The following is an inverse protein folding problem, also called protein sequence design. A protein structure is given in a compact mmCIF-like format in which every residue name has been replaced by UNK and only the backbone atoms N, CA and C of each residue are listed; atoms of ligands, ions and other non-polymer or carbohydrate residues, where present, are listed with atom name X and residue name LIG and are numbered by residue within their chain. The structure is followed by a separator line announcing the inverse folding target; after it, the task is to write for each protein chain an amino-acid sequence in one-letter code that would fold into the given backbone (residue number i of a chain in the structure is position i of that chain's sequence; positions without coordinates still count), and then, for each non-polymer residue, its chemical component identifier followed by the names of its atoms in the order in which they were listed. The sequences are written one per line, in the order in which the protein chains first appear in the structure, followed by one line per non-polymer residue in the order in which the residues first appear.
data_IF_200355725090
#
_entry.id   IF_200355725090
#
_cell.length_a   1.000
_cell.length_b   1.000
_cell.length_c   1.000
_cell.angle_alpha   90.00
_cell.angle_beta   90.00
_cell.angle_gamma   90.00
#
_symmetry.space_group_name_H-M   'P 1'
#
loop_
_entity.id
_entity.type
_entity.pdbx_description
1 polymer ?
#
# COMPACT_ATOMS: atom_id res chain seq x y z
N UNK A 1 2.08 27.49 18.07
CA UNK A 1 3.12 26.10 18.05
C UNK A 1 2.27 25.93 16.81
N UNK A 2 3.55 25.27 15.97
CA UNK A 2 3.47 24.60 15.05
C UNK A 2 2.53 23.88 14.30
N UNK A 3 1.71 23.39 13.98
CA UNK A 3 0.59 22.25 13.44
C UNK A 3 1.28 21.32 13.19
N UNK A 4 1.40 19.99 14.37
CA UNK A 4 1.63 19.04 13.95
C UNK A 4 0.38 17.86 13.93
N UNK A 5 1.32 17.13 12.38
CA UNK A 5 0.39 15.83 11.75
C UNK A 5 1.19 14.76 11.72
N UNK A 6 1.21 13.63 12.56
CA UNK A 6 1.65 12.45 12.74
C UNK A 6 1.07 11.39 11.22
N UNK A 7 2.14 11.43 10.87
CA UNK A 7 1.73 10.33 9.97
C UNK A 7 2.23 8.76 10.15
N UNK A 8 1.39 8.00 10.13
CA UNK A 8 1.43 6.73 10.42
C UNK A 8 1.86 5.63 9.18
N UNK A 9 2.54 4.96 8.24
CA UNK A 9 3.07 3.99 7.52
C UNK A 9 3.61 3.12 7.45
N UNK A 10 3.23 1.67 6.63
CA UNK A 10 4.17 0.75 6.50
C UNK A 10 5.99 1.07 6.63
N UNK A 11 6.20 1.63 5.41
CA UNK A 11 6.84 2.13 4.46
C UNK A 11 6.84 4.12 4.32
N UNK A 12 7.71 4.81 4.62
CA UNK A 12 7.93 5.96 3.86
C UNK A 12 7.82 5.88 2.51
N UNK A 13 6.90 6.73 1.90
CA UNK A 13 7.54 7.10 0.40
C UNK A 13 8.91 7.90 0.34
N UNK A 14 9.53 8.00 -1.05
CA UNK A 14 10.57 8.57 -1.33
C UNK A 14 10.31 10.20 -1.13
N UNK A 15 9.08 10.70 -1.80
CA UNK A 15 8.65 12.55 -1.52
C UNK A 15 8.45 12.97 0.10
N UNK A 16 8.06 11.78 0.74
CA UNK A 16 8.12 12.34 2.29
C UNK A 16 9.38 12.33 2.80
N UNK A 17 9.83 11.03 2.34
CA UNK A 17 11.23 11.30 3.28
C UNK A 17 12.57 12.53 2.60
N UNK A 18 12.17 13.34 1.68
CA UNK A 18 12.94 14.06 0.83
C UNK A 18 12.25 15.63 1.33
N UNK A 19 10.98 15.15 1.15
CA UNK A 19 10.63 16.58 2.40
C UNK A 19 10.84 16.69 3.62
N UNK A 20 10.93 15.49 4.18
CA UNK A 20 11.22 16.06 5.78
C UNK A 20 12.70 16.39 6.04
N UNK A 21 13.61 15.50 5.11
CA UNK A 21 15.02 15.62 5.43
C UNK A 21 15.58 16.98 4.56
N UNK A 22 14.92 17.89 3.56
CA UNK A 22 15.04 19.48 2.95
C UNK A 22 14.50 20.18 4.45
N UNK A 23 13.76 19.75 4.92
CA UNK A 23 13.18 20.93 6.20
C UNK A 23 11.86 21.81 5.42
N UNK A 24 10.98 21.00 4.39
CA UNK A 24 9.77 21.73 3.67
C UNK A 24 8.75 22.14 4.83
N UNK A 25 8.05 20.75 5.00
CA UNK A 25 7.29 21.31 6.30
C UNK A 25 8.17 22.66 7.76
N UNK A 26 9.19 21.89 7.97
CA UNK A 26 9.24 23.02 9.47
C UNK A 26 9.45 24.34 9.07
N UNK A 27 10.00 24.84 7.48
CA UNK A 27 10.00 25.75 6.58
C UNK A 27 8.73 26.43 6.72
N UNK A 28 7.82 25.89 7.07
CA UNK A 28 6.49 25.85 6.60
C UNK A 28 5.33 26.66 7.87
N UNK A 29 6.08 25.74 8.72
CA UNK A 29 5.96 26.06 10.52
C UNK A 29 4.84 24.68 10.41
N UNK A 30 4.98 23.58 9.76
CA UNK A 30 4.58 22.10 9.59
C UNK A 30 5.03 20.92 10.73
N UNK A 31 4.98 20.84 11.62
CA UNK A 31 5.39 19.45 12.36
C UNK A 31 5.29 18.42 11.78
N UNK A 32 5.76 17.66 10.81
CA UNK A 32 5.43 16.55 10.80
C UNK A 32 6.05 14.98 10.89
N UNK A 33 5.84 14.32 11.71
CA UNK A 33 6.23 13.30 12.29
C UNK A 33 5.66 12.52 11.84
N UNK A 34 6.70 10.90 11.52
CA UNK A 34 6.39 10.04 11.01
C UNK A 34 6.61 8.76 12.11
N UNK A 35 5.40 7.73 11.88
CA UNK A 35 5.44 6.34 12.75
C UNK A 35 5.49 5.00 11.68
N UNK A 36 6.31 4.39 12.07
CA UNK A 36 6.07 3.03 11.65
C UNK A 36 5.09 2.25 11.89
N UNK A 37 4.19 1.51 11.73
CA UNK A 37 3.21 0.51 12.07
C UNK A 37 3.70 -0.67 11.47
N UNK A 38 3.21 -1.80 12.65
CA UNK A 38 3.72 -3.13 12.00
C UNK A 38 1.88 -4.08 11.25
N UNK A 39 1.14 -3.52 11.68
CA UNK A 39 -0.05 -4.20 10.75
C UNK A 39 -1.17 -3.37 10.50
N UNK A 40 -1.80 -3.69 9.12
CA UNK A 40 -3.12 -2.32 8.89
C UNK A 40 -4.29 -2.11 9.87
N UNK A 41 -4.39 -3.12 10.82
CA UNK A 41 -5.41 -3.56 11.82
C UNK A 41 -4.85 -2.01 13.31
N UNK A 42 -3.48 -1.83 13.70
CA UNK A 42 -3.49 -0.96 14.42
C UNK A 42 -3.22 0.25 13.72
N UNK A 43 -2.70 0.24 12.74
CA UNK A 43 -2.95 1.26 11.54
C UNK A 43 -4.12 2.04 11.22
N UNK A 44 -5.38 1.43 10.94
CA UNK A 44 -6.73 1.64 10.28
C UNK A 44 -7.54 1.96 11.76
N UNK A 45 -7.16 1.36 12.89
CA UNK A 45 -7.87 1.81 14.25
C UNK A 45 -7.19 3.23 14.53
N UNK A 46 -6.03 3.45 14.55
CA UNK A 46 -5.42 4.36 15.01
C UNK A 46 -5.82 5.58 14.44
N UNK A 47 -5.63 5.53 13.37
CA UNK A 47 -6.51 7.01 12.19
C UNK A 47 -8.03 7.31 12.85
N UNK A 48 -8.38 6.12 12.77
CA UNK A 48 -10.37 6.54 13.14
C UNK A 48 -10.11 6.93 14.72
N UNK A 49 -9.40 6.09 15.40
CA UNK A 49 -9.00 6.87 17.23
C UNK A 49 -8.68 8.11 17.03
N UNK A 50 -7.53 8.97 16.39
CA UNK A 50 -7.22 10.10 16.38
C UNK A 50 -5.78 10.28 16.70
N UNK A 51 -5.39 8.64 16.93
CA UNK A 51 -4.04 8.75 17.45
C UNK A 51 -2.92 8.89 16.45
N UNK A 52 -3.03 8.95 15.01
CA UNK A 52 -2.36 9.80 14.41
C UNK A 52 -3.32 10.30 13.25
N UNK A 53 -2.98 11.55 12.44
CA UNK A 53 -4.03 12.31 11.34
C UNK A 53 -4.28 12.07 10.06
N UNK A 54 -3.25 10.92 9.73
CA UNK A 54 -2.96 10.57 8.36
C UNK A 54 -2.40 9.33 8.59
N UNK A 55 -2.60 8.27 7.83
CA UNK A 55 -2.46 6.99 7.11
C UNK A 55 -1.35 6.96 5.58
N UNK A 56 -0.21 6.19 5.54
CA UNK A 56 0.04 5.88 4.08
C UNK A 56 -0.61 4.59 3.50
N UNK A 57 -0.96 3.53 3.14
CA UNK A 57 -1.90 2.60 3.27
C UNK A 57 -2.15 2.16 2.05
N UNK A 58 -2.63 0.91 2.00
CA UNK A 58 -3.45 0.16 0.65
C UNK A 58 -4.96 0.78 0.90
N UNK A 59 -5.55 1.20 -0.59
CA UNK A 59 -6.96 1.47 -0.47
C UNK A 59 -8.06 0.43 0.06
N UNK A 60 -7.55 -0.88 -0.15
CA UNK A 60 -7.91 -1.64 0.77
C UNK A 60 -8.48 -1.90 1.66
N UNK A 61 -7.45 -1.05 2.45
CA UNK A 61 -7.92 -0.72 4.02
C UNK A 61 -8.93 0.10 4.26
N UNK A 62 -8.55 1.00 3.29
CA UNK A 62 -9.57 2.40 3.27
C UNK A 62 -11.00 1.30 2.83
N UNK A 63 -11.22 1.01 2.01
CA UNK A 63 -12.55 0.25 1.81
C UNK A 63 -13.02 -0.36 3.11
N UNK A 64 -12.15 -1.12 4.06
CA UNK A 64 -12.46 -2.14 4.80
C UNK A 64 -12.64 -1.72 6.34
N UNK A 65 -12.48 -0.92 6.56
CA UNK A 65 -12.00 0.25 7.66
C UNK A 65 -13.17 1.51 7.42
N UNK A 66 -13.22 1.84 6.40
CA UNK A 66 -14.07 3.32 6.57
C UNK A 66 -15.51 3.13 7.00
N UNK A 67 -16.29 3.33 7.84
CA UNK A 67 -17.70 3.35 8.48
C UNK A 67 -17.20 2.37 9.69
N UNK A 68 -16.00 1.79 10.36
CA UNK A 68 -16.22 1.36 11.64
C UNK A 68 -16.52 2.26 12.60
N UNK A 69 -15.92 1.69 13.99
CA UNK A 69 -16.46 2.32 15.35
C UNK A 69 -17.05 3.93 14.44
N UNK A 70 -17.79 4.17 13.65
CA UNK A 70 -18.28 5.82 13.12
C UNK A 70 -16.73 6.31 12.52
N UNK A 71 -15.52 6.10 12.11
CA UNK A 71 -14.92 6.81 11.72
C UNK A 71 -15.22 6.66 10.27
N UNK A 72 -15.21 7.71 9.22
CA UNK A 72 -15.03 7.87 7.50
C UNK A 72 -14.25 8.01 7.31
N UNK A 73 -13.24 6.79 6.71
CA UNK A 73 -11.63 7.19 6.64
C UNK A 73 -12.09 7.60 5.35
N UNK A 74 -10.55 8.43 4.48
CA UNK A 74 -10.99 8.70 2.96
C UNK A 74 -9.58 8.58 2.27
N UNK A 75 -9.14 8.31 1.41
CA UNK A 75 -8.15 8.09 0.57
C UNK A 75 -8.28 10.32 0.24
N UNK A 76 -7.11 10.87 -0.29
CA UNK A 76 -7.11 12.12 -0.68
C UNK A 76 -5.60 12.52 -1.60
N UNK A 77 -4.68 11.38 -1.63
CA UNK A 77 -3.63 11.54 -2.70
C UNK A 77 -3.04 10.69 -2.95
N UNK A 78 -2.65 10.16 -4.26
CA UNK A 78 -1.96 8.74 -4.66
C UNK A 78 -0.52 9.01 -4.23
N UNK A 79 -0.07 7.89 -3.49
CA UNK A 79 1.76 7.80 -3.12
C UNK A 79 2.55 6.75 -4.07
N UNK A 80 1.76 5.81 -4.32
CA UNK A 80 2.66 4.93 -5.32
C UNK A 80 2.58 4.63 -6.48
N UNK A 81 3.12 4.14 -7.61
CA UNK A 81 2.58 4.50 -8.70
C UNK A 81 1.93 3.14 -8.76
N UNK A 82 1.93 2.03 -7.98
CA UNK A 82 1.63 0.55 -7.79
C UNK A 82 1.59 -0.19 -7.04
N UNK A 83 1.85 -1.44 -6.63
CA UNK A 83 1.74 -2.06 -5.64
C UNK A 83 2.51 -3.37 -6.45
N UNK A 84 3.86 -3.91 -5.98
CA UNK A 84 4.28 -5.12 -6.93
C UNK A 84 4.24 -6.54 -5.55
N UNK A 85 3.35 -7.16 -6.34
CA UNK A 85 2.36 -8.49 -5.70
C UNK A 85 2.92 -9.71 -6.67
N UNK A 86 4.20 -10.14 -6.48
CA UNK A 86 4.84 -11.26 -7.45
C UNK A 86 4.08 -12.57 -6.48
N UNK A 87 3.30 -13.58 -7.11
CA UNK A 87 3.27 -15.08 -6.50
C UNK A 87 4.45 -15.40 -6.97
N UNK A 88 5.04 -16.23 -5.27
CA UNK A 88 5.93 -17.43 -5.29
C UNK A 88 5.30 -18.74 -5.06
N UNK A 89 5.76 -20.33 -6.13
CA UNK A 89 5.63 -21.37 -5.43
C UNK A 89 6.89 -22.24 -4.90
N UNK A 90 6.45 -23.27 -4.23
CA UNK A 90 7.66 -23.81 -4.37
C UNK A 90 8.50 -24.75 -5.44
N UNK A 91 8.84 -25.52 -5.28
CA UNK A 91 9.71 -25.87 -6.55
C UNK A 91 9.32 -26.91 -7.31
N UNK A 92 8.53 -27.68 -6.10
CA UNK A 92 7.67 -28.98 -7.17
C UNK A 92 6.62 -28.63 -7.94
N UNK A 93 6.17 -27.12 -7.51
CA UNK A 93 4.40 -26.63 -8.15
C UNK A 93 5.28 -26.26 -9.27
N UNK A 94 4.34 -26.70 -10.32
CA UNK A 94 5.16 -26.35 -11.96
C UNK A 94 3.59 -26.30 -12.62
N UNK A 95 3.00 -26.09 -12.71
CA UNK A 95 1.50 -25.98 -13.24
C UNK A 95 0.11 -25.18 -11.84
N UNK A 96 -0.63 -24.68 -12.51
CA UNK A 96 -1.84 -23.95 -11.72
C UNK A 96 -2.46 -25.44 -10.95
N UNK A 97 -2.88 -26.29 -11.82
CA UNK A 97 -3.33 -27.81 -11.16
C UNK A 97 -2.56 -28.14 -10.34
N UNK A 98 -0.97 -28.66 -9.80
CA UNK A 98 -0.47 -28.52 -8.96
C UNK A 98 -0.74 -27.89 -7.51
N UNK A 99 -1.37 -26.32 -7.16
CA UNK A 99 -2.16 -25.92 -6.26
C UNK A 99 -3.34 -26.88 -5.70
N UNK A 100 -4.25 -27.41 -6.66
CA UNK A 100 -5.18 -28.18 -5.80
C UNK A 100 -5.18 -28.84 -4.95
N UNK A 101 -6.12 -28.75 -3.76
CA UNK A 101 -6.01 -29.32 -2.64
C UNK A 101 -4.61 -28.64 -1.82
N UNK A 102 -4.28 -27.83 -2.01
CA UNK A 102 -2.58 -27.17 -1.36
C UNK A 102 -3.31 -25.74 -0.43
N UNK A 103 -2.53 -25.76 0.60
CA UNK A 103 -2.70 -24.61 1.50
C UNK A 103 -1.71 -23.47 0.65
N UNK A 104 -2.38 -22.20 0.78
CA UNK A 104 -1.56 -21.46 0.39
C UNK A 104 -1.54 -19.85 1.33
N UNK A 105 -0.25 -18.98 1.60
CA UNK A 105 -0.20 -18.35 2.75
C UNK A 105 -0.15 -16.90 2.28
N UNK A 106 -0.94 -16.27 3.63
CA UNK A 106 -1.48 -14.86 2.91
C UNK A 106 -1.33 -14.55 4.59
N UNK A 107 -1.58 -13.00 4.76
CA UNK A 107 -1.54 -12.32 6.05
C UNK A 107 -2.80 -12.33 6.55
N UNK A 108 -3.83 -11.95 6.15
CA UNK A 108 -5.16 -12.59 6.23
C UNK A 108 -6.22 -13.07 5.21
N UNK A 109 -7.07 -13.28 5.38
CA UNK A 109 -7.90 -13.82 4.52
C UNK A 109 -9.01 -12.46 3.48
N UNK A 110 -9.06 -11.76 4.26
CA UNK A 110 -9.98 -10.23 4.11
C UNK A 110 -9.01 -9.56 3.13
N UNK A 111 -7.39 -9.44 3.14
CA UNK A 111 -6.85 -8.38 3.02
C UNK A 111 -6.47 -8.34 1.20
N UNK A 112 -5.74 -7.09 0.55
CA UNK A 112 -5.32 -6.56 -0.31
C UNK A 112 -4.46 -8.32 -0.80
N UNK A 113 -3.57 -8.96 -0.03
CA UNK A 113 -3.11 -9.62 -0.72
C UNK A 113 -3.74 -10.90 -1.13
N UNK A 114 -4.48 -11.18 0.12
CA UNK A 114 -5.34 -12.42 -0.11
C UNK A 114 -6.27 -12.17 -1.39
N UNK A 115 -6.98 -11.31 -1.70
CA UNK A 115 -8.20 -10.99 -2.53
C UNK A 115 -7.20 -10.75 -3.98
N UNK A 116 -6.08 -10.19 -4.07
CA UNK A 116 -5.30 -10.04 -5.55
C UNK A 116 -5.14 -12.11 -5.65
N UNK A 117 -4.08 -12.76 -4.45
CA UNK A 117 -3.77 -14.37 -4.87
C UNK A 117 -4.81 -14.73 -5.37
N UNK A 118 -6.56 -14.66 -4.86
CA UNK A 118 -7.25 -15.23 -4.96
C UNK A 118 -8.09 -14.97 -6.40
N UNK A 119 -7.53 -13.77 -6.99
CA UNK A 119 -8.31 -13.27 -8.06
C UNK A 119 -7.24 -13.58 -9.73
N UNK A 120 -6.13 -13.93 -8.96
CA UNK A 120 -4.81 -14.72 -10.02
C UNK A 120 -5.42 -16.25 -10.00
N UNK A 121 -5.49 -16.86 -8.81
CA UNK A 121 -5.84 -18.18 -8.90
C UNK A 121 -7.59 -18.42 -9.89
N UNK A 122 -8.32 -17.39 -9.82
CA UNK A 122 -9.43 -17.34 -10.25
C UNK A 122 -9.38 -17.37 -11.88
N UNK A 123 -8.37 -16.90 -12.07
CA UNK A 123 -7.82 -16.57 -13.84
C UNK A 123 -7.25 -17.81 -14.41
N UNK A 124 -7.01 -18.50 -13.64
CA UNK A 124 -6.77 -20.34 -13.78
C UNK A 124 -7.46 -21.24 -12.94
N UNK A 125 -8.84 -21.14 -13.57
CA UNK A 125 -10.13 -21.80 -12.89
C UNK A 125 -9.62 -22.79 -11.67
N UNK A 126 -9.22 -21.92 -10.18
CA UNK A 126 -8.82 -22.31 -8.65
C UNK A 126 -10.22 -21.42 -8.11
N UNK A 127 -10.63 -22.47 -7.68
CA UNK A 127 -11.70 -21.51 -6.45
C UNK A 127 -11.67 -22.29 -5.30
N UNK A 128 -11.83 -21.04 -4.63
CA UNK A 128 -11.84 -21.04 -2.99
C UNK A 128 -12.77 -22.40 -2.63
N UNK A 129 -14.19 -21.49 -2.76
CA UNK A 129 -15.52 -21.82 -2.54
C UNK A 129 -15.92 -23.39 -3.37
N UNK A 130 -14.86 -23.80 -4.31
CA UNK A 130 -15.05 -25.17 -4.49
C UNK A 130 -14.41 -26.42 -3.62
N UNK A 131 -13.01 -25.37 -3.13
CA UNK A 131 -12.53 -26.47 -2.10
C UNK A 131 -10.97 -26.73 -2.56
N UNK A 132 -11.10 -25.82 -3.94
CA UNK A 132 -9.40 -26.54 -4.74
C UNK A 132 -7.75 -26.09 -4.11
N UNK A 133 -8.30 -25.07 -3.17
CA UNK A 133 -7.06 -24.70 -2.49
C UNK A 133 -7.57 -24.10 -1.33
N UNK A 134 -6.89 -24.01 0.20
CA UNK A 134 -7.18 -23.43 1.18
C UNK A 134 -5.86 -22.04 1.21
N UNK A 135 -6.90 -21.30 1.83
CA UNK A 135 -5.47 -20.12 2.60
C UNK A 135 -5.27 -19.75 4.16
N UNK A 136 -4.19 -20.03 4.36
CA UNK A 136 -3.56 -19.88 5.34
C UNK A 136 -3.17 -18.66 5.68
N UNK A 137 -3.65 -17.95 6.96
CA UNK A 137 -3.50 -16.95 7.89
C UNK A 137 -2.45 -16.93 8.39
N UNK A 138 -1.38 -16.38 8.04
CA UNK A 138 0.26 -16.00 8.70
C UNK A 138 0.51 -14.72 8.99
N UNK A 139 -0.15 -13.39 8.77
CA UNK A 139 0.78 -12.56 8.41
C UNK A 139 1.81 -11.56 8.07
N UNK A 140 2.76 -10.99 8.66
CA UNK A 140 3.27 -10.70 8.09
C UNK A 140 4.53 -11.55 6.56
N UNK A 141 5.29 -11.03 5.68
CA UNK A 141 5.61 -11.56 4.71
C UNK A 141 6.81 -12.47 4.91
N UNK A 142 7.41 -12.47 5.79
CA UNK A 142 8.69 -13.59 6.58
C UNK A 142 7.93 -14.59 6.71
N UNK A 143 6.75 -14.74 7.41
CA UNK A 143 6.25 -16.05 8.38
C UNK A 143 6.07 -16.65 7.10
N UNK A 144 5.07 -16.14 6.07
CA UNK A 144 4.67 -17.00 5.00
C UNK A 144 5.72 -17.12 3.75
N UNK A 145 7.14 -17.04 4.02
CA UNK A 145 8.05 -17.20 3.27
C UNK A 145 8.51 -18.64 3.68
N UNK A 146 8.91 -18.43 5.37
CA UNK A 146 8.75 -19.70 6.63
C UNK A 146 8.09 -20.56 6.49
N UNK A 147 7.07 -20.63 6.21
CA UNK A 147 6.04 -21.43 5.71
C UNK A 147 5.96 -21.97 4.96
N UNK A 148 6.24 -21.53 3.85
CA UNK A 148 6.28 -22.06 2.60
C UNK A 148 7.96 -23.09 2.30
N UNK A 149 8.82 -22.51 3.02
CA UNK A 149 10.17 -23.37 2.75
C UNK A 149 9.88 -24.26 4.16
N UNK A 150 9.44 -24.73 4.68
CA UNK A 150 9.29 -25.92 5.82
C UNK A 150 7.81 -26.90 5.22
N UNK A 151 7.38 -26.26 4.32
CA UNK A 151 6.44 -27.09 3.54
C UNK A 151 5.32 -27.18 3.80
N UNK A 152 4.79 -26.31 4.78
CA UNK A 152 3.32 -26.22 5.22
C UNK A 152 2.55 -25.14 4.32
N UNK A 153 2.71 -24.86 3.75
CA UNK A 153 2.29 -23.97 2.47
C UNK A 153 2.83 -23.64 1.26
N UNK A 154 2.16 -23.98 0.05
CA UNK A 154 2.83 -24.44 -1.26
C UNK A 154 3.01 -23.19 -2.33
N UNK A 155 1.99 -21.77 -1.73
CA UNK A 155 2.50 -20.34 -2.70
C UNK A 155 1.83 -19.20 -1.46
N UNK A 156 2.32 -18.07 -2.15
CA UNK A 156 1.80 -17.07 -1.51
C UNK A 156 2.24 -15.57 -1.89
N UNK A 157 1.58 -14.46 -1.80
CA UNK A 157 2.70 -13.26 -2.45
C UNK A 157 3.95 -12.93 -1.20
N UNK A 158 4.60 -12.77 -2.05
CA UNK A 158 6.51 -12.35 -1.65
C UNK A 158 6.88 -11.35 -1.75
N UNK A 159 6.55 -9.97 -1.53
CA UNK A 159 6.85 -8.51 -1.89
C UNK A 159 8.21 -7.92 -1.45
N UNK A 160 9.22 -7.53 -2.09
CA UNK A 160 10.62 -7.30 -1.65
C UNK A 160 10.37 -6.90 -0.04
N UNK A 161 11.82 -6.82 0.73
CA UNK A 161 12.71 -7.81 0.50
C UNK A 161 13.04 -9.26 0.18
N UNK A 162 11.65 -9.67 0.77
CA UNK A 162 11.39 -11.46 0.62
C UNK A 162 11.56 -12.03 -0.92
N UNK A 163 11.06 -11.03 -1.54
CA UNK A 163 11.02 -11.95 -3.08
C UNK A 163 12.57 -12.57 -3.60
N UNK A 164 13.96 -11.50 -2.71
CA UNK A 164 15.01 -12.51 -3.01
C UNK A 164 15.30 -13.49 -2.41
N UNK A 165 14.80 -13.65 -1.33
CA UNK A 165 15.19 -14.46 -0.31
C UNK A 165 14.48 -15.69 -0.80
N UNK A 166 13.17 -15.79 -0.59
CA UNK A 166 12.46 -17.01 -1.82
C UNK A 166 13.15 -17.54 -2.90
N UNK A 167 13.59 -16.81 -3.58
CA UNK A 167 14.16 -16.96 -4.85
C UNK A 167 15.67 -17.91 -4.38
N UNK A 168 16.55 -17.33 -3.16
CA UNK A 168 17.71 -17.65 -2.49
C UNK A 168 17.12 -19.20 -1.96
N UNK A 169 15.94 -19.63 -1.39
CA UNK A 169 15.22 -21.22 -1.10
C UNK A 169 15.02 -21.49 -2.18
N UNK A 170 14.85 -21.44 -3.35
CA UNK A 170 14.57 -21.96 -4.47
C UNK A 170 12.89 -22.17 -5.04
N UNK A 171 12.15 -21.35 -3.93
CA UNK A 171 10.95 -20.59 -4.66
C UNK A 171 10.95 -20.25 -6.08
N UNK A 172 10.06 -20.60 -6.80
CA UNK A 172 9.69 -20.04 -8.35
C UNK A 172 8.71 -18.32 -8.00
N UNK A 173 8.94 -17.71 -9.16
CA UNK A 173 8.02 -16.21 -9.20
C UNK A 173 7.46 -16.80 -10.33
N UNK A 174 6.07 -17.25 -9.89
CA UNK A 174 5.15 -17.82 -10.78
C UNK A 174 3.86 -17.12 -11.80
N UNK A 175 3.52 -16.02 -11.33
CA UNK A 175 2.97 -15.11 -11.75
C UNK A 175 3.06 -13.20 -11.20
N UNK A 176 2.53 -12.45 -11.52
CA UNK A 176 2.19 -11.38 -11.50
C UNK A 176 0.72 -10.42 -11.12
N UNK A 177 0.50 -9.99 -10.63
CA UNK A 177 -0.89 -9.18 -10.01
C UNK A 177 -1.48 -8.63 -11.15
N UNK A 178 -0.33 -7.60 -12.32
CA UNK A 178 -0.96 -7.21 -13.20
C UNK A 178 -0.95 -7.77 -14.58
N UNK A 179 -1.39 -8.98 -14.59
CA UNK A 179 -1.75 -10.16 -15.54
C UNK A 179 -3.07 -10.01 -15.59
N UNK A 180 -3.57 -10.07 -14.46
CA UNK A 180 -5.16 -10.25 -14.25
C UNK A 180 -6.00 -8.55 -13.60
N UNK A 181 -4.86 -8.14 -12.84
CA UNK A 181 -5.10 -6.45 -12.45
C UNK A 181 -4.51 -5.35 -12.86
N UNK A 182 -4.07 -5.22 -14.12
CA UNK A 182 -2.81 -4.25 -14.58
C UNK A 182 -3.56 -2.87 -14.12
N UNK A 183 -4.08 -2.41 -13.83
CA UNK A 183 -4.31 -1.24 -13.16
C UNK A 183 -4.67 -1.28 -11.45
N UNK A 184 -4.20 -2.20 -10.98
CA UNK A 184 -3.92 -2.54 -9.45
C UNK A 184 -3.10 -1.32 -8.93
N UNK A 185 -3.73 -0.48 -7.88
CA UNK A 185 -3.28 1.17 -7.54
C UNK A 185 -2.09 1.05 -6.71
N UNK A 186 -1.03 1.88 -6.17
CA UNK A 186 -0.15 1.43 -5.29
C UNK A 186 -0.88 2.62 -4.09
N UNK A 187 0.06 2.57 -3.27
CA UNK A 187 -0.80 3.21 -1.73
C UNK A 187 -0.96 4.56 -2.03
N UNK A 188 -1.92 4.83 -0.69
CA UNK A 188 -2.98 5.89 -0.77
C UNK A 188 -2.76 7.09 0.41
N UNK A 189 -2.23 8.74 0.71
CA UNK A 189 -2.71 8.66 1.93
C UNK A 189 -4.67 8.98 2.26
N UNK A 190 -4.76 8.75 3.40
CA UNK A 190 -5.62 8.47 3.84
C UNK A 190 -5.91 9.17 5.31
N UNK A 191 -7.10 10.09 5.38
CA UNK A 191 -7.57 10.63 6.60
C UNK A 191 -8.79 10.40 7.01
N UNK A 192 -9.33 10.81 8.55
CA UNK A 192 -10.80 10.82 9.05
C UNK A 192 -11.60 11.76 8.27
N UNK A 193 -12.55 11.67 7.61
CA UNK A 193 -13.40 12.82 6.52
C UNK A 193 -13.62 14.10 7.75
N UNK A 194 -13.83 14.10 8.78
CA UNK A 194 -13.86 14.71 10.02
C UNK A 194 -12.61 15.47 10.22
N UNK A 195 -11.59 15.14 10.56
CA UNK A 195 -10.19 15.37 10.95
C UNK A 195 -9.97 16.23 9.63
N UNK A 196 -9.80 16.25 8.56
CA UNK A 196 -10.02 16.70 6.80
C UNK A 196 -10.74 17.86 7.00
N UNK A 197 -12.14 17.44 7.50
CA UNK A 197 -12.78 19.16 7.28
C UNK A 197 -12.21 20.20 8.21
N UNK A 198 -11.47 19.87 9.49
CA UNK A 198 -11.44 20.59 10.71
C UNK A 198 -10.35 21.68 10.48
N UNK A 199 -9.30 20.93 9.37
CA UNK A 199 -7.76 20.89 9.36
C UNK A 199 -7.39 20.84 7.99
N UNK A 200 -8.41 21.87 6.95
CA UNK A 200 -8.49 21.92 5.83
C UNK A 200 -7.00 22.20 5.43
N UNK A 201 -7.05 23.69 5.98
CA UNK A 201 -5.48 23.99 5.72
C UNK A 201 -3.88 23.82 5.95
N UNK A 202 -3.69 22.81 6.85
CA UNK A 202 -2.96 22.15 7.17
C UNK A 202 -2.60 20.68 6.82
N UNK A 203 -3.88 20.28 5.65
CA UNK A 203 -3.48 19.28 5.02
C UNK A 203 -3.80 19.57 3.65
N UNK A 204 -4.01 20.67 3.03
CA UNK A 204 -3.88 21.36 2.14
C UNK A 204 -2.33 21.45 1.71
N UNK A 205 -1.83 22.69 3.19
CA UNK A 205 -0.14 22.87 2.83
C UNK A 205 0.61 21.78 2.64
N UNK A 206 0.38 20.15 3.70
CA UNK A 206 1.17 19.20 3.62
C UNK A 206 0.99 18.48 2.87
N UNK A 207 0.26 18.36 1.49
CA UNK A 207 0.13 17.73 0.00
C UNK A 207 0.74 18.74 -0.92
N UNK A 208 0.59 19.83 -0.55
CA UNK A 208 1.29 21.19 -1.41
C UNK A 208 2.91 21.19 -1.34
N UNK A 209 3.59 20.44 -0.01
CA UNK A 209 4.56 20.56 0.32
C UNK A 209 5.61 18.84 -0.05
N UNK A 210 4.48 18.10 0.30
CA UNK A 210 4.86 16.30 -0.53
C UNK A 210 5.13 16.85 -2.16
N UNK A 211 3.87 17.87 -2.79
CA UNK A 211 3.91 17.26 -4.36
C UNK A 211 5.47 18.06 -4.58
N UNK A 212 5.37 19.33 -3.98
CA UNK A 212 7.06 20.07 -4.44
C UNK A 212 8.14 19.03 -4.49
N UNK A 213 7.97 18.56 -3.25
CA UNK A 213 9.09 17.12 -3.25
C UNK A 213 8.83 16.11 -4.11
N UNK A 214 7.78 15.71 -4.53
CA UNK A 214 7.58 15.06 -5.73
C UNK A 214 8.05 15.74 -6.63
N UNK A 215 8.01 16.51 -7.26
CA UNK A 215 8.67 16.97 -8.30
C UNK A 215 9.81 17.29 -8.46
N UNK A 216 10.26 17.52 -7.01
CA UNK A 216 11.97 17.76 -7.18
C UNK A 216 12.33 16.62 -7.47
N UNK A 217 12.11 15.18 -6.95
CA UNK A 217 12.20 14.08 -7.07
C UNK A 217 12.48 13.43 -8.38
N UNK A 218 11.32 14.01 -9.23
CA UNK A 218 11.04 13.94 -10.45
C UNK A 218 12.59 14.63 -11.80
N UNK A 219 13.17 15.63 -11.29
CA UNK A 219 13.62 16.46 -11.78
C UNK A 219 15.27 15.30 -11.76
N UNK A 220 15.51 15.46 -12.81
CA UNK A 220 16.71 13.96 -13.08
C UNK A 220 17.81 14.89 -13.05
N UNK A 221 18.25 16.65 -12.68
CA UNK A 221 19.67 16.83 -12.14
C UNK A 221 19.50 17.06 -10.11
N UNK A 222 18.25 16.23 -10.15
CA UNK A 222 18.51 16.04 -8.29
C UNK A 222 18.31 14.42 -8.02
N UNK A 223 18.53 13.51 -8.77
CA UNK A 223 18.40 12.17 -8.49
C UNK A 223 19.56 11.42 -8.04
N UNK A 224 20.67 12.27 -8.23
CA UNK A 224 21.67 11.42 -7.03
C UNK A 224 21.30 12.12 -5.67
N UNK A 225 21.11 13.50 -5.65
CA UNK A 225 21.06 14.11 -3.91
C UNK A 225 19.50 13.19 -3.45
N UNK A 226 18.52 13.15 -4.40
CA UNK A 226 17.38 11.92 -3.86
C UNK A 226 18.06 10.80 -3.62
N UNK A 227 18.39 10.17 -4.40
CA UNK A 227 18.92 8.55 -3.94
C UNK A 227 19.73 8.46 -2.35
N UNK A 228 20.96 9.80 -2.16
CA UNK A 228 21.52 9.77 -0.97
C UNK A 228 20.89 9.99 0.14
N UNK A 229 19.82 11.36 -0.03
CA UNK A 229 19.13 11.30 1.42
C UNK A 229 18.13 10.16 1.19
N UNK A 230 17.56 9.27 0.83
CA UNK A 230 16.78 8.14 0.95
C UNK A 230 17.64 7.11 1.33
N UNK A 231 18.69 6.79 0.74
CA UNK A 231 19.79 6.00 1.11
C UNK A 231 20.05 6.15 3.39
N UNK A 232 20.92 7.52 3.38
CA UNK A 232 20.78 8.04 4.45
C UNK A 232 19.56 7.87 5.81
N UNK A 233 18.71 8.31 5.15
CA UNK A 233 17.18 8.21 6.45
C UNK A 233 16.83 6.89 6.38
N UNK A 234 17.04 5.66 5.43
CA UNK A 234 16.16 4.60 5.10
C UNK A 234 16.99 3.42 5.38
N UNK A 235 18.60 3.93 6.10
CA UNK A 235 19.58 2.99 5.97
C UNK A 235 19.83 1.68 5.05
N UNK A 236 19.48 2.36 3.47
CA UNK A 236 19.39 1.08 2.51
C UNK A 236 20.64 1.59 1.53
N UNK A 237 21.40 0.70 1.03
CA UNK A 237 22.20 0.62 0.00
C UNK A 237 21.43 1.59 -1.07
N UNK A 238 22.87 2.10 -2.43
CA UNK A 238 22.30 2.57 -3.11
C UNK A 238 21.04 2.10 -3.70
N UNK A 239 21.46 1.05 -4.21
CA UNK A 239 20.32 0.28 -5.19
C UNK A 239 19.01 0.05 -4.71
N UNK A 240 19.03 -0.33 -3.18
CA UNK A 240 17.54 0.19 -2.69
C UNK A 240 17.10 1.18 -2.87
N UNK A 241 17.89 2.92 -2.21
CA UNK A 241 17.56 4.19 -2.72
C UNK A 241 16.73 4.74 -3.82
N UNK A 242 17.37 3.53 -5.27
CA UNK A 242 17.26 3.74 -6.31
C UNK A 242 15.96 3.11 -6.52
N UNK A 243 15.88 1.95 -6.13
CA UNK A 243 14.54 1.36 -6.11
C UNK A 243 13.36 1.76 -5.70
N UNK A 244 13.58 2.52 -4.34
CA UNK A 244 12.53 3.38 -3.79
C UNK A 244 12.02 4.41 -4.56
N UNK A 245 13.15 4.79 -5.30
CA UNK A 245 12.75 6.36 -5.21
C UNK A 245 11.92 6.09 -7.23
N UNK A 246 12.77 5.30 -7.54
CA UNK A 246 11.66 4.52 -8.76
C UNK A 246 10.30 4.34 -8.47
N UNK A 247 9.51 4.13 -7.35
CA UNK A 247 8.22 3.68 -6.85
C UNK A 247 7.52 4.58 -6.79
N UNK A 248 8.04 6.49 -6.66
CA UNK A 248 7.16 7.53 -6.80
C UNK A 248 6.04 7.45 -7.50
N UNK A 249 4.78 8.05 -7.87
CA UNK A 249 3.88 8.45 -8.73
C UNK A 249 4.37 9.35 -9.15
N UNK A 250 3.77 9.93 -10.73
CA UNK A 250 4.03 10.50 -11.51
C UNK A 250 3.38 12.19 -10.29
N UNK A 251 2.25 11.80 -9.86
CA UNK A 251 1.99 12.77 -9.40
C UNK A 251 0.65 12.22 -8.45
N UNK A 252 0.36 13.06 -7.10
CA UNK A 252 -0.61 12.93 -6.38
C UNK A 252 -1.86 12.36 -6.47
N UNK A 253 -2.45 12.49 -7.93
CA UNK A 253 -3.75 11.85 -8.41
C UNK A 253 -3.97 10.96 -8.16
N UNK A 254 -5.10 10.63 -7.77
CA UNK A 254 -5.95 9.12 -7.09
C UNK A 254 -6.37 8.28 -8.90
N UNK A 255 -5.75 7.47 -8.67
CA UNK A 255 -6.17 6.32 -10.06
C UNK A 255 -7.29 5.98 -9.70
N UNK A 256 -8.69 6.75 -10.38
CA UNK A 256 -9.63 6.73 -9.91
C UNK A 256 -10.84 4.61 -10.24
N UNK A 257 -9.93 4.29 -11.82
CA UNK A 257 -9.96 3.45 -12.68
C UNK A 257 -9.20 2.24 -11.40
N UNK A 258 -8.02 2.45 -11.27
CA UNK A 258 -7.60 1.69 -10.35
C UNK A 258 -8.26 1.11 -8.52
N UNK A 259 -8.61 2.47 -8.00
CA UNK A 259 -9.73 2.24 -6.99
C UNK A 259 -10.43 1.85 -6.97
N UNK A 260 -11.52 1.46 -8.03
CA UNK A 260 -12.31 0.64 -8.41
C UNK A 260 -12.43 -0.90 -8.31
N UNK A 261 -11.19 -0.98 -9.62
CA UNK A 261 -10.38 -2.12 -9.44
C UNK A 261 -10.63 -2.75 -7.81
N UNK A 262 -9.78 -2.11 -7.16
CA UNK A 262 -9.95 -2.88 -5.53
C UNK A 262 -11.29 -3.48 -4.81
N UNK A 263 -12.76 -1.76 -4.89
CA UNK A 263 -13.44 -1.97 -4.66
C UNK A 263 -14.41 -3.29 -5.51
N UNK A 264 -14.43 -3.18 -6.74
CA UNK A 264 -14.92 -4.44 -7.79
C UNK A 264 -14.63 -5.98 -7.01
N UNK A 265 -12.76 -5.91 -6.76
CA UNK A 265 -12.51 -7.46 -6.30
C UNK A 265 -12.58 -7.66 -5.01
N UNK A 266 -13.19 -6.50 -4.05
CA UNK A 266 -13.83 -7.29 -2.64
C UNK A 266 -14.84 -7.36 -3.14
N UNK A 267 -16.50 -6.80 -3.19
CA UNK A 267 -17.55 -6.97 -3.58
C UNK A 267 -17.55 -8.65 -4.34
N UNK A 268 -16.90 -8.79 -5.10
CA UNK A 268 -16.65 -10.16 -6.29
C UNK A 268 -16.09 -11.45 -5.21
N UNK A 269 -15.86 -11.09 -3.90
CA UNK A 269 -15.25 -11.77 -2.95
C UNK A 269 -16.43 -11.84 -2.06
N UNK A 270 -17.51 -11.11 -1.81
CA UNK A 270 -18.21 -11.28 -0.69
C UNK A 270 -17.73 -10.20 0.51
N UNK A 271 -16.71 -8.97 0.00
CA UNK A 271 -16.40 -8.16 1.53
C UNK A 271 -17.11 -7.20 1.24
N UNK A 272 -18.35 -6.99 0.72
CA UNK A 272 -18.83 -5.46 0.58
C UNK A 272 -18.46 -4.86 1.69
N UNK A 273 -17.39 -3.22 1.20
CA UNK A 273 -17.38 -2.37 2.40
C UNK A 273 -18.51 -2.27 3.04
N UNK A 274 -18.22 -1.06 4.72
CA UNK A 274 -19.30 -0.86 5.52
C UNK A 274 -19.86 0.12 5.17
N UNK A 275 -19.50 1.24 4.10
CA UNK A 275 -19.79 2.15 3.78
C UNK A 275 -20.91 1.89 2.44
N UNK A 276 -20.30 0.92 1.92
CA UNK A 276 -21.19 0.30 0.70
C UNK A 276 -20.58 0.39 -0.60
N UNK A 277 -21.58 0.69 -1.64
CA UNK A 277 -20.31 0.31 -3.26
C UNK A 277 -20.28 1.56 -4.03
N UNK A 278 -20.63 2.75 -3.27
CA UNK A 278 -20.35 3.59 -4.22
C UNK A 278 -18.44 4.36 -3.94
N UNK A 279 -17.76 4.21 -4.81
CA UNK A 279 -16.62 4.68 -5.01
C UNK A 279 -16.44 6.25 -4.04
N UNK A 280 -16.69 7.12 -4.48
CA UNK A 280 -16.87 8.62 -4.10
C UNK A 280 -17.24 8.38 -2.82
N UNK A 281 -17.63 7.61 -1.96
CA UNK A 281 -18.09 7.82 -0.17
C UNK A 281 -16.00 7.74 0.27
N UNK A 282 -15.17 7.13 -0.22
CA UNK A 282 -14.20 6.59 0.11
C UNK A 282 -12.65 7.11 -0.03
N UNK A 283 -13.42 8.52 -0.83
CA UNK A 283 -12.33 9.68 -1.66
C UNK A 283 -12.59 10.76 -1.52
N UNK A 284 -11.71 11.68 -1.45
CA UNK A 284 -12.12 13.05 -1.78
C UNK A 284 -10.62 13.77 -2.35
N UNK A 285 -11.01 14.11 -3.68
CA UNK A 285 -9.66 14.46 -4.53
C UNK A 285 -9.36 15.92 -4.48
N UNK A 286 -10.34 16.90 -3.38
CA UNK A 286 -10.47 18.76 -3.70
C UNK A 286 -9.18 18.62 -2.11
N UNK A 287 -8.74 18.29 -1.57
CA UNK A 287 -7.44 18.66 -1.21
C UNK A 287 -6.47 18.77 -2.33
N UNK A 288 -6.33 17.45 -2.71
CA UNK A 288 -5.09 17.78 -3.92
C UNK A 288 -5.09 18.78 -4.62
N UNK A 289 -6.39 18.90 -5.62
CA UNK A 289 -6.55 19.77 -6.60
C UNK A 289 -6.74 21.35 -5.81
N UNK A 290 -6.73 21.35 -4.49
CA UNK A 290 -6.55 22.67 -3.95
C UNK A 290 -5.11 22.86 -3.64
N UNK A 291 -4.12 21.81 -3.01
CA UNK A 291 -2.59 22.24 -3.21
C UNK A 291 -2.23 22.35 -4.55
N UNK A 292 -2.70 22.15 -5.10
CA UNK A 292 -1.94 22.25 -6.89
C UNK A 292 -2.56 23.62 -7.43
N UNK A 293 -3.36 24.16 -6.26
CA UNK A 293 -3.77 25.58 -7.24
C UNK A 293 -2.96 26.98 -6.40
N UNK A 294 -2.30 26.37 -5.47
CA UNK A 294 -1.37 27.22 -4.62
C UNK A 294 0.17 26.91 -5.03
#
# INVERSE_FOLDING_TARGET
MPDRLLVNVFNQDAALIVARAQGLFAGAGLDVAVKVTPNSTDQMRGVGQGSWQMVSTAFDNVLGWSGREGAEIIAIAQVGQGMTLPVYVRPEIKSWDDLRGKKLAVDAVDTAYALVLRRILLAHDLKMDRGDYELVALGATGLRLDSMTRGETFAGILNPPWDKQAEAAGHKRFADHREVLPDYPGGVFAVTRHWAAENRQTLVNFLRLWNDALRWCHNDQNHRAAVEIIAAEEKLDEAGAVRKLAQIPRDGWLNLPGLQTVLDLRVQFGLTPPMGRELESYFDASFYREALAH
#
